data_IF_667484859097
#
_entry.id   IF_667484859097
#
_cell.length_a   1.000
_cell.length_b   1.000
_cell.length_c   1.000
_cell.angle_alpha   90.00
_cell.angle_beta   90.00
_cell.angle_gamma   90.00
#
_symmetry.space_group_name_H-M   'P 1'
#
loop_
_entity.id
_entity.type
_entity.pdbx_description
1 polymer ?
#
# COMPACT_ATOMS: atom_id res chain seq x y z
N UNK A 1 9.14 -5.56 2.83
CA UNK A 1 8.03 -4.54 3.66
C UNK A 1 8.23 -6.02 4.67
N UNK A 2 8.15 -7.14 4.02
CA UNK A 2 8.33 -8.74 5.06
C UNK A 2 6.35 -8.51 5.49
N UNK A 3 5.62 -8.29 4.54
CA UNK A 3 4.14 -8.20 4.53
C UNK A 3 3.58 -9.62 4.20
N UNK A 4 3.14 -10.25 4.66
CA UNK A 4 2.66 -12.06 3.82
C UNK A 4 1.14 -12.16 3.63
N UNK A 5 0.48 -10.64 3.66
CA UNK A 5 -0.91 -10.72 3.86
C UNK A 5 -1.25 -9.97 2.09
N UNK A 6 0.20 -9.38 1.25
CA UNK A 6 -0.21 -9.25 0.07
C UNK A 6 -1.40 -10.12 -1.18
N UNK A 7 -2.02 -9.13 -1.28
CA UNK A 7 -2.69 -9.24 -2.93
C UNK A 7 -2.76 -8.78 -3.81
N UNK A 8 -3.25 -9.22 -4.74
CA UNK A 8 -2.85 -9.21 -6.24
C UNK A 8 -4.36 -8.83 -7.21
N UNK A 9 -4.80 -8.10 -7.67
CA UNK A 9 -6.27 -8.34 -8.90
C UNK A 9 -5.68 -7.70 -9.67
N UNK A 10 -6.11 -8.28 -10.72
CA UNK A 10 -5.96 -8.28 -12.43
C UNK A 10 -4.85 -9.35 -12.54
N UNK A 11 -4.08 -8.56 -13.95
CA UNK A 11 -3.10 -9.40 -14.81
C UNK A 11 -1.84 -9.08 -14.08
N UNK A 12 -1.51 -10.67 -13.63
CA UNK A 12 -0.27 -10.38 -12.24
C UNK A 12 1.34 -11.00 -13.18
N UNK A 13 0.91 -11.31 -14.65
CA UNK A 13 2.11 -11.35 -15.73
C UNK A 13 2.12 -9.75 -16.16
N UNK A 14 1.20 -8.56 -16.05
CA UNK A 14 1.47 -7.57 -16.98
C UNK A 14 2.75 -6.90 -16.78
N UNK A 15 3.24 -6.11 -17.75
CA UNK A 15 5.07 -5.74 -17.79
C UNK A 15 4.20 -4.38 -17.15
N UNK A 16 4.77 -3.89 -15.61
CA UNK A 16 4.89 -2.64 -15.21
C UNK A 16 5.99 -1.90 -15.50
N UNK A 17 6.02 -0.54 -15.81
CA UNK A 17 7.01 0.29 -15.77
C UNK A 17 6.85 1.75 -15.08
N UNK A 18 5.46 1.61 -14.78
CA UNK A 18 4.99 2.86 -13.60
C UNK A 18 4.05 2.53 -12.29
N UNK A 19 4.39 2.32 -11.58
CA UNK A 19 3.80 2.46 -10.12
C UNK A 19 2.83 3.65 -9.56
N UNK A 20 1.71 3.65 -9.27
CA UNK A 20 1.31 4.58 -8.40
C UNK A 20 1.10 4.16 -6.75
N UNK A 21 1.34 4.81 -5.72
CA UNK A 21 1.57 3.99 -4.47
C UNK A 21 0.74 5.19 -3.71
N UNK A 22 0.02 5.00 -2.57
CA UNK A 22 -0.83 5.72 -1.71
C UNK A 22 -0.61 4.61 -0.07
N UNK A 23 0.39 4.69 0.46
CA UNK A 23 0.34 3.96 1.93
C UNK A 23 -1.04 4.40 2.46
N UNK A 24 -1.57 3.44 3.24
CA UNK A 24 -2.49 3.17 4.59
C UNK A 24 -3.86 2.86 3.63
N UNK A 25 -4.86 3.73 3.70
CA UNK A 25 -6.37 3.43 3.96
C UNK A 25 -6.51 4.41 2.13
N UNK A 26 -5.59 4.26 1.59
CA UNK A 26 -5.54 5.09 0.15
C UNK A 26 -6.58 4.50 -1.00
N UNK A 27 -6.80 2.84 -0.83
CA UNK A 27 -7.41 1.84 -1.83
C UNK A 27 -8.74 1.76 -1.26
N UNK A 28 -9.52 2.41 -0.58
CA UNK A 28 -10.61 2.82 -0.72
C UNK A 28 -11.55 3.89 -1.41
N UNK A 29 -10.78 4.47 -2.02
CA UNK A 29 -11.15 5.79 -2.87
C UNK A 29 -10.74 5.42 -4.22
N UNK A 30 -12.46 5.62 -5.02
CA UNK A 30 -12.35 5.38 -6.41
C UNK A 30 -11.89 6.34 -7.14
N UNK A 31 -11.50 7.71 -6.69
CA UNK A 31 -10.88 9.37 -7.10
C UNK A 31 -9.25 8.40 -7.45
N UNK A 32 -8.84 7.90 -6.28
CA UNK A 32 -7.48 7.36 -6.47
C UNK A 32 -6.97 6.50 -7.22
N UNK A 33 -7.56 5.22 -7.23
CA UNK A 33 -8.03 4.16 -8.28
C UNK A 33 -8.27 4.98 -10.12
N UNK A 34 -8.83 5.89 -10.23
CA UNK A 34 -9.50 6.59 -11.64
C UNK A 34 -8.12 7.30 -11.49
N UNK A 35 -7.57 7.64 -10.85
CA UNK A 35 -5.82 8.76 -11.01
C UNK A 35 -4.70 8.08 -11.43
N UNK A 36 -4.81 6.39 -10.90
CA UNK A 36 -3.73 5.53 -10.52
C UNK A 36 -3.89 5.23 -12.18
N UNK A 37 -4.98 4.51 -12.64
CA UNK A 37 -5.16 4.32 -13.82
C UNK A 37 -4.93 5.03 -15.26
N UNK A 38 -4.69 6.10 -15.11
CA UNK A 38 -4.60 7.11 -15.78
C UNK A 38 -3.41 7.60 -15.89
N UNK A 39 -2.56 7.43 -14.94
CA UNK A 39 -1.30 7.83 -15.00
C UNK A 39 0.04 6.37 -14.71
N UNK A 40 -0.52 5.30 -14.07
CA UNK A 40 0.22 4.38 -13.82
C UNK A 40 0.01 3.49 -14.45
N UNK A 41 0.81 1.80 -14.76
CA UNK A 41 0.28 0.31 -14.98
C UNK A 41 -0.35 -0.26 -13.84
N UNK A 42 0.14 0.26 -12.44
CA UNK A 42 -0.22 -0.68 -11.16
C UNK A 42 -0.39 0.20 -10.20
N UNK A 43 -1.45 -0.03 -9.17
CA UNK A 43 -1.89 0.79 -8.30
C UNK A 43 -2.09 0.15 -6.83
N UNK A 44 -0.68 0.80 -5.86
CA UNK A 44 -0.22 0.21 -4.71
C UNK A 44 -0.84 0.76 -3.68
N UNK A 45 -1.98 -0.02 -2.94
CA UNK A 45 -1.81 0.65 -1.39
C UNK A 45 -2.33 -0.62 -0.23
N UNK A 46 -2.83 0.25 0.79
CA UNK A 46 -3.91 -0.23 1.84
C UNK A 46 -5.36 -0.50 2.09
N UNK A 47 -6.00 -1.39 2.64
CA UNK A 47 -7.31 -1.22 2.81
C UNK A 47 -8.07 -1.19 1.84
N UNK A 48 -7.72 -1.64 0.47
CA UNK A 48 -8.39 -2.10 -0.72
C UNK A 48 -9.95 -3.29 -0.35
N UNK A 49 -11.15 -2.39 -0.15
CA UNK A 49 -12.19 -3.00 -0.25
C UNK A 49 -12.98 -3.85 -1.71
N UNK A 50 -13.61 -4.77 -1.60
CA UNK A 50 -14.00 -5.69 -2.34
C UNK A 50 -14.90 -5.18 -4.17
N UNK A 51 -15.14 -3.78 -3.31
CA UNK A 51 -15.48 -3.25 -4.80
C UNK A 51 -14.65 -2.68 -5.53
N UNK A 52 -13.50 -1.96 -4.67
CA UNK A 52 -12.32 -1.55 -5.97
C UNK A 52 -11.58 -2.55 -6.68
N UNK A 53 -11.45 -3.51 -6.40
CA UNK A 53 -10.71 -5.24 -6.72
C UNK A 53 -11.78 -5.39 -8.01
N UNK A 54 -13.00 -5.40 -7.75
CA UNK A 54 -13.86 -5.38 -8.79
C UNK A 54 -13.67 -4.45 -10.03
N UNK A 55 -13.97 -2.87 -9.66
CA UNK A 55 -13.93 -1.62 -10.42
C UNK A 55 -12.39 -1.80 -11.27
N UNK A 56 -11.52 -2.70 -10.61
CA UNK A 56 -10.19 -2.37 -11.22
C UNK A 56 -9.96 -4.03 -12.11
N UNK A 57 -10.34 -4.94 -11.68
CA UNK A 57 -10.78 -6.33 -12.85
C UNK A 57 -11.47 -5.54 -14.04
N UNK A 58 -12.60 -4.87 -13.77
CA UNK A 58 -13.40 -4.91 -14.69
C UNK A 58 -13.24 -3.63 -15.88
N UNK A 59 -11.98 -2.95 -15.10
CA UNK A 59 -10.82 -2.10 -16.04
C UNK A 59 -9.63 -2.18 -16.52
N UNK A 60 -9.32 -3.80 -16.40
CA UNK A 60 -7.85 -4.42 -16.87
C UNK A 60 -6.98 -3.63 -16.02
N UNK A 61 -7.28 -2.86 -14.90
CA UNK A 61 -6.27 -2.30 -13.98
C UNK A 61 -5.72 -3.38 -13.16
N UNK A 62 -4.63 -3.62 -12.76
CA UNK A 62 -3.48 -4.14 -11.90
C UNK A 62 -3.75 -3.48 -10.32
N UNK A 63 -3.46 -3.67 -9.55
CA UNK A 63 -4.05 -3.38 -8.17
C UNK A 63 -3.28 -4.51 -7.33
N UNK A 64 -2.36 -3.98 -6.49
CA UNK A 64 -1.82 -4.50 -5.17
C UNK A 64 -2.19 -4.22 -3.89
N UNK A 65 -2.13 -4.61 -2.83
CA UNK A 65 -2.92 -4.60 -1.57
C UNK A 65 -1.46 -5.07 -0.88
N UNK A 66 -1.16 -4.04 -0.13
CA UNK A 66 -0.57 -4.29 1.07
C UNK A 66 -1.30 -4.38 2.72
N UNK A 67 -0.71 -5.06 3.45
CA UNK A 67 -1.41 -4.24 4.84
C UNK A 67 -1.24 -3.04 5.20
N UNK A 68 -2.17 -2.19 5.90
CA UNK A 68 -2.42 -0.31 6.53
C UNK A 68 -1.18 -0.54 7.40
N UNK A 69 -0.63 -0.98 8.13
CA UNK A 69 0.28 -0.98 8.83
C UNK A 69 2.01 -1.27 8.41
N UNK A 70 2.07 -2.37 7.09
CA UNK A 70 3.32 -2.58 6.81
C UNK A 70 3.56 -1.42 6.03
N UNK A 71 2.46 -1.08 4.99
CA UNK A 71 2.58 0.59 4.33
C UNK A 71 2.73 1.90 4.85
N UNK A 72 2.69 2.04 6.19
CA UNK A 72 2.90 3.18 7.15
C UNK A 72 4.14 3.39 8.01
N UNK A 73 4.72 1.96 8.31
CA UNK A 73 5.47 2.15 9.52
C UNK A 73 7.00 2.28 8.89
N UNK A 74 6.51 2.27 7.98
CA UNK A 74 8.26 3.12 7.23
C UNK A 74 8.04 4.78 7.35
N UNK A 75 7.20 5.33 7.35
CA UNK A 75 7.16 6.49 7.89
C UNK A 75 7.66 6.79 9.02
N UNK A 76 8.01 6.23 9.87
CA UNK A 76 8.93 6.57 11.41
C UNK A 76 10.27 6.97 10.83
N UNK A 77 11.32 6.10 9.90
CA UNK A 77 12.36 5.93 9.32
C UNK A 77 12.74 7.46 8.29
N UNK A 78 11.81 7.15 7.39
CA UNK A 78 11.83 8.54 6.68
C UNK A 78 11.69 10.25 7.72
N UNK A 79 10.76 9.92 8.52
CA UNK A 79 10.34 11.35 9.33
C UNK A 79 11.72 11.61 10.39
N UNK A 80 12.43 10.33 11.03
CA UNK A 80 13.57 10.70 11.55
C UNK A 80 14.89 10.81 10.59
N UNK A 81 14.54 10.86 9.50
CA UNK A 81 16.25 10.92 8.33
C UNK A 81 15.81 12.33 8.35
N UNK A 82 14.59 12.92 8.33
CA UNK A 82 14.94 14.37 8.03
C UNK A 82 15.34 15.14 9.06
N UNK A 83 14.39 14.84 10.68
CA UNK A 83 14.87 15.74 11.96
C UNK A 83 15.64 15.62 12.76
N UNK A 84 16.31 14.61 12.60
CA UNK A 84 17.35 13.76 13.37
C UNK A 84 18.56 14.96 13.74
N UNK A 85 19.01 15.63 12.56
CA UNK A 85 19.68 16.84 12.60
C UNK A 85 19.34 17.99 13.11
N UNK A 86 18.41 18.09 13.30
CA UNK A 86 17.64 19.08 13.88
C UNK A 86 17.26 19.49 15.52
N UNK A 87 16.46 18.00 15.56
CA UNK A 87 15.93 17.47 16.73
C UNK A 87 16.13 16.47 17.17
N UNK A 88 16.39 16.15 18.66
CA UNK A 88 15.92 14.66 18.90
C UNK A 88 14.82 13.59 18.73
N UNK A 89 15.03 12.95 18.17
CA UNK A 89 13.74 11.95 17.33
C UNK A 89 13.96 10.85 18.50
N UNK A 90 12.82 10.41 18.48
CA UNK A 90 12.78 9.40 19.69
C UNK A 90 11.22 8.36 18.45
N UNK A 91 11.59 7.08 18.44
CA UNK A 91 10.53 6.18 17.84
C UNK A 91 10.17 5.20 18.56
N UNK A 92 8.71 5.73 18.51
CA UNK A 92 7.88 4.75 19.31
C UNK A 92 7.94 3.22 19.26
N UNK A 93 8.02 2.66 20.14
CA UNK A 93 8.00 0.88 19.95
C UNK A 93 6.86 0.39 19.28
N UNK A 94 6.34 0.28 18.32
CA UNK A 94 5.24 -0.16 17.82
C UNK A 94 5.08 -1.80 17.64
N UNK A 95 4.11 -2.54 17.54
CA UNK A 95 3.97 -3.85 16.89
C UNK A 95 3.03 -3.61 15.89
N UNK A 96 2.78 -4.47 14.91
CA UNK A 96 1.53 -5.00 14.29
C UNK A 96 0.28 -5.51 15.22
N UNK A 97 -0.82 -4.59 15.04
CA UNK A 97 -1.91 -5.02 16.20
C UNK A 97 -2.59 -6.67 15.84
N UNK A 98 -1.97 -7.66 14.88
CA UNK A 98 -2.75 -8.24 13.99
C UNK A 98 -1.59 -9.44 13.72
N UNK A 99 -1.87 -10.61 13.23
CA UNK A 99 -1.48 -11.71 12.46
C UNK A 99 -1.92 -12.11 11.86
N UNK A 100 -1.16 -12.60 10.33
CA UNK A 100 -2.04 -13.72 9.80
C UNK A 100 -1.96 -14.91 10.11
N UNK A 101 -2.96 -15.86 9.84
CA UNK A 101 -2.92 -17.50 10.09
C UNK A 101 -1.86 -18.29 10.14
N UNK A 102 -1.21 -17.91 9.01
CA UNK A 102 0.61 -18.27 8.38
C UNK A 102 1.70 -17.79 9.85
N UNK A 103 0.91 -17.06 10.07
CA UNK A 103 2.09 -16.29 11.53
C UNK A 103 2.01 -17.00 12.84
N UNK A 104 0.59 -17.93 13.13
CA UNK A 104 0.43 -18.69 14.00
C UNK A 104 1.03 -19.68 13.63
#
# INVERSE_FOLDING_TARGET
>A
LGDKSVKVAGNPDKLVTKFAVCSGGGGGAYSFLEYAEKNADVYVSGDMPHHIYLEAVNRDFACIEFSHYASEIMAEDVFKSILENKVKVIKANQLCPFRTLEEL
#
